data_IF_676564450169
#
_entry.id   IF_676564450169
#
_cell.length_a   1.000
_cell.length_b   1.000
_cell.length_c   1.000
_cell.angle_alpha   90.00
_cell.angle_beta   90.00
_cell.angle_gamma   90.00
#
_symmetry.space_group_name_H-M   'P 1'
#
loop_
_entity.id
_entity.type
_entity.pdbx_description
1 polymer ?
#
# COMPACT_ATOMS: atom_id res chain seq x y z
N UNK A 1 -19.33 21.79 -49.76
CA UNK A 1 -17.96 21.22 -49.31
C UNK A 1 -17.52 20.96 -48.02
N UNK A 2 -17.63 22.22 -46.92
CA UNK A 2 -17.42 22.74 -45.72
C UNK A 2 -17.72 21.15 -45.03
N UNK A 3 -19.38 21.18 -44.74
CA UNK A 3 -20.34 20.02 -44.33
C UNK A 3 -20.00 18.74 -44.70
N UNK A 4 -19.70 18.42 -45.82
CA UNK A 4 -18.95 17.13 -46.34
C UNK A 4 -17.56 17.12 -45.49
N UNK A 5 -16.76 17.71 -45.77
CA UNK A 5 -15.25 17.50 -45.00
C UNK A 5 -15.75 17.01 -43.43
N UNK A 6 -16.55 18.38 -42.93
CA UNK A 6 -16.55 18.13 -41.49
C UNK A 6 -17.48 16.82 -40.84
N UNK A 7 -18.69 16.55 -42.08
CA UNK A 7 -19.33 15.36 -41.91
C UNK A 7 -18.04 13.57 -42.32
N UNK A 8 -17.63 13.54 -42.74
CA UNK A 8 -16.25 12.88 -43.00
C UNK A 8 -15.50 12.47 -42.04
N UNK A 9 -14.75 14.09 -41.46
CA UNK A 9 -14.35 13.78 -40.01
C UNK A 9 -14.70 13.63 -39.55
N UNK A 10 -15.90 13.43 -38.78
CA UNK A 10 -16.89 13.14 -37.75
C UNK A 10 -16.72 11.61 -38.02
N UNK A 11 -16.99 10.77 -38.80
CA UNK A 11 -17.24 9.15 -38.81
C UNK A 11 -15.98 9.21 -38.98
N UNK A 12 -14.59 9.66 -39.90
CA UNK A 12 -13.42 8.87 -39.46
C UNK A 12 -13.05 8.87 -38.05
N UNK A 13 -13.41 9.77 -36.88
CA UNK A 13 -13.32 10.22 -35.80
C UNK A 13 -14.13 8.64 -34.80
N UNK A 14 -15.64 7.98 -35.30
CA UNK A 14 -16.02 7.16 -34.70
C UNK A 14 -15.64 5.79 -35.20
N UNK A 15 -14.70 5.65 -36.55
CA UNK A 15 -14.70 4.43 -36.99
C UNK A 15 -13.34 4.26 -36.71
N UNK A 16 -12.45 5.29 -36.38
CA UNK A 16 -11.09 4.81 -35.47
C UNK A 16 -10.61 3.76 -34.23
N UNK A 17 -10.42 2.73 -34.20
CA UNK A 17 -10.66 1.73 -33.35
C UNK A 17 -10.06 2.65 -31.66
N UNK A 18 -10.61 2.69 -31.17
CA UNK A 18 -10.26 3.42 -29.82
C UNK A 18 -9.01 1.91 -29.64
N UNK A 19 -7.50 1.74 -30.14
CA UNK A 19 -6.26 1.20 -29.59
C UNK A 19 -5.97 1.41 -28.23
N UNK A 20 -7.05 1.32 -27.21
CA UNK A 20 -6.07 1.43 -26.10
C UNK A 20 -5.03 0.55 -26.50
N UNK A 21 -4.01 0.50 -26.14
CA UNK A 21 -2.54 -0.27 -25.91
C UNK A 21 -2.79 -0.72 -24.45
N UNK A 22 -4.00 -1.53 -23.71
CA UNK A 22 -3.71 -2.01 -22.71
C UNK A 22 -2.46 -2.89 -22.52
N UNK A 23 -1.70 -1.76 -21.29
CA UNK A 23 -0.57 -2.78 -21.01
C UNK A 23 -0.68 -3.94 -20.40
N UNK A 24 -0.06 -4.90 -20.23
CA UNK A 24 -0.17 -6.04 -19.74
C UNK A 24 -0.07 -6.32 -18.50
N UNK A 25 -0.74 -7.20 -17.53
CA UNK A 25 -0.77 -7.08 -16.02
C UNK A 25 0.83 -7.73 -15.32
N UNK A 26 0.89 -8.13 -16.67
CA UNK A 26 2.59 -9.12 -16.10
C UNK A 26 3.35 -7.69 -16.40
N UNK A 27 3.73 -7.43 -17.11
CA UNK A 27 4.37 -6.17 -17.76
C UNK A 27 3.86 -4.90 -16.43
N UNK A 28 3.21 -4.29 -16.31
CA UNK A 28 3.21 -3.52 -14.96
C UNK A 28 3.43 -4.31 -13.55
N UNK A 29 3.33 -5.21 -13.28
CA UNK A 29 4.08 -6.22 -12.51
C UNK A 29 5.66 -6.12 -12.68
N UNK A 30 6.01 -6.69 -13.63
CA UNK A 30 7.41 -6.55 -13.62
C UNK A 30 8.16 -5.02 -13.52
N UNK A 31 7.33 -3.92 -14.15
CA UNK A 31 7.67 -2.70 -13.73
C UNK A 31 8.18 -2.26 -12.40
N UNK A 32 6.64 -2.57 -11.43
CA UNK A 32 6.71 -2.41 -10.29
C UNK A 32 7.43 -2.93 -9.21
N UNK A 33 8.42 -4.22 -9.56
CA UNK A 33 9.10 -5.06 -8.95
C UNK A 33 10.56 -4.25 -9.46
N UNK A 34 10.57 -3.79 -10.65
CA UNK A 34 11.74 -2.48 -10.97
C UNK A 34 11.73 -1.50 -10.09
N UNK A 35 10.77 -1.10 -9.75
CA UNK A 35 10.55 0.34 -8.93
C UNK A 35 11.19 0.04 -7.51
N UNK A 36 10.48 -1.47 -7.02
CA UNK A 36 11.05 -1.70 -5.37
C UNK A 36 12.49 -1.95 -5.62
N UNK A 37 13.17 -2.57 -6.47
CA UNK A 37 14.68 -2.57 -7.06
C UNK A 37 15.28 -1.24 -6.91
N UNK A 38 14.95 -0.49 -8.08
CA UNK A 38 15.83 0.78 -7.60
C UNK A 38 15.42 1.47 -6.31
N UNK A 39 14.33 1.32 -5.63
CA UNK A 39 13.94 2.13 -4.30
C UNK A 39 15.22 1.37 -3.47
N UNK A 40 14.86 0.15 -3.11
CA UNK A 40 15.96 -0.77 -2.18
C UNK A 40 17.24 -0.12 -2.42
N UNK A 41 17.71 -0.27 -3.72
CA UNK A 41 19.08 -0.03 -3.93
C UNK A 41 19.70 1.40 -3.73
N UNK A 42 18.60 2.71 -3.79
CA UNK A 42 19.01 3.88 -3.61
C UNK A 42 19.13 4.21 -2.02
N UNK A 43 17.95 3.60 -1.52
CA UNK A 43 18.34 3.38 -0.33
C UNK A 43 19.20 3.40 0.63
N UNK A 44 19.73 1.84 0.41
CA UNK A 44 21.15 1.25 0.16
C UNK A 44 22.60 2.33 -0.28
N UNK A 45 22.40 2.58 -1.12
CA UNK A 45 23.20 3.72 -1.57
C UNK A 45 23.70 5.17 -0.80
N UNK A 46 22.22 5.46 -0.40
CA UNK A 46 21.95 7.12 -0.29
C UNK A 46 22.21 7.12 1.80
N UNK A 47 22.28 5.64 1.66
CA UNK A 47 22.08 5.20 3.86
C UNK A 47 21.00 6.04 4.43
N UNK A 48 20.51 5.77 3.09
CA UNK A 48 18.40 6.94 3.73
C UNK A 48 17.04 6.21 3.90
N UNK A 49 16.54 6.27 5.35
CA UNK A 49 14.77 5.41 4.20
C UNK A 49 14.11 6.15 3.22
N UNK A 50 13.65 5.32 2.33
CA UNK A 50 12.79 5.96 1.62
C UNK A 50 11.38 4.97 2.09
N UNK A 51 10.00 5.74 1.77
CA UNK A 51 8.64 5.44 1.75
C UNK A 51 8.54 5.60 0.27
N UNK A 52 8.23 4.23 -0.15
CA UNK A 52 7.03 4.24 -1.65
C UNK A 52 5.27 4.31 -1.11
N UNK A 53 4.85 5.39 -1.13
CA UNK A 53 3.03 5.62 -0.66
C UNK A 53 2.74 4.38 -2.34
N UNK A 54 1.22 4.02 -2.13
CA UNK A 54 0.44 3.42 -2.55
C UNK A 54 -0.99 4.10 -2.49
N UNK A 55 -1.51 4.76 -3.58
CA UNK A 55 -3.00 4.70 -3.34
C UNK A 55 -3.77 4.54 -3.99
N UNK A 56 -4.76 3.14 -3.25
CA UNK A 56 -4.67 2.12 -4.17
C UNK A 56 -6.43 2.58 -4.81
N UNK A 57 -7.21 3.45 -4.24
CA UNK A 57 -8.06 4.57 -4.84
C UNK A 57 -8.35 5.01 -6.53
N UNK A 58 -6.87 5.58 -6.42
CA UNK A 58 -6.22 6.39 -7.27
C UNK A 58 -5.39 6.17 -8.18
N UNK A 59 -5.16 4.61 -7.61
CA UNK A 59 -3.57 3.75 -8.68
C UNK A 59 -2.60 4.87 -9.23
N UNK A 60 -2.20 5.60 -7.89
CA UNK A 60 -0.79 6.89 -8.05
C UNK A 60 -0.12 5.97 -6.97
N UNK A 61 1.40 6.20 -7.29
CA UNK A 61 2.48 5.87 -6.53
C UNK A 61 3.59 6.51 -6.79
N UNK A 62 3.90 7.14 -5.31
CA UNK A 62 4.99 8.11 -5.41
C UNK A 62 6.14 7.79 -4.38
N UNK A 63 7.22 8.31 -4.11
CA UNK A 63 8.26 8.42 -3.06
C UNK A 63 8.77 9.21 -2.47
N UNK A 64 9.06 9.13 -1.16
CA UNK A 64 9.15 10.01 -0.10
C UNK A 64 11.13 9.81 0.44
N UNK A 65 11.59 10.88 0.85
CA UNK A 65 12.36 10.45 1.21
C UNK A 65 12.53 10.87 3.22
N UNK A 66 12.87 10.23 3.86
CA UNK A 66 12.49 10.06 5.48
C UNK A 66 13.97 10.69 5.95
N UNK A 67 13.38 12.18 6.24
CA UNK A 67 15.10 12.79 6.76
C UNK A 67 14.34 12.77 8.29
N UNK A 68 15.14 11.81 9.50
CA UNK A 68 14.63 12.31 11.14
C UNK A 68 13.28 11.75 11.28
N UNK A 69 12.50 12.56 11.25
CA UNK A 69 10.71 12.53 11.30
C UNK A 69 10.02 13.00 10.40
N UNK A 70 10.55 13.71 9.10
CA UNK A 70 9.99 14.69 8.36
C UNK A 70 10.25 13.25 7.26
N UNK A 71 9.25 13.97 6.03
CA UNK A 71 9.51 13.38 4.71
C UNK A 71 9.60 14.36 3.44
N UNK A 72 10.35 14.03 2.87
CA UNK A 72 10.80 15.44 1.59
C UNK A 72 10.91 14.65 0.24
N UNK A 73 10.41 15.44 -0.51
CA UNK A 73 10.59 15.45 -1.88
C UNK A 73 11.99 14.50 -2.12
N UNK A 74 12.45 13.72 -2.90
CA UNK A 74 13.25 13.24 -3.67
C UNK A 74 13.88 14.03 -4.39
N UNK A 75 15.24 14.05 -5.06
CA UNK A 75 16.03 14.81 -5.36
C UNK A 75 16.03 14.74 -7.05
N UNK A 76 16.03 13.20 -7.30
CA UNK A 76 15.88 12.97 -8.45
C UNK A 76 14.57 13.63 -9.30
N UNK A 77 14.71 14.02 -10.56
CA UNK A 77 13.40 14.85 -11.02
C UNK A 77 12.40 13.98 -11.60
N UNK A 78 12.62 12.19 -11.73
CA UNK A 78 11.70 11.13 -12.23
C UNK A 78 11.07 10.79 -11.30
N UNK A 79 11.02 11.05 -9.95
CA UNK A 79 9.88 11.02 -8.69
C UNK A 79 9.32 11.85 -7.90
N UNK A 80 9.66 13.34 -8.52
CA UNK A 80 9.36 14.34 -7.98
C UNK A 80 7.51 14.57 -7.89
N UNK A 81 7.20 13.66 -8.99
CA UNK A 81 5.61 13.82 -9.37
C UNK A 81 5.06 12.05 -8.88
N UNK A 82 4.07 12.34 -8.83
CA UNK A 82 3.24 10.95 -8.41
C UNK A 82 3.45 10.12 -9.85
N UNK A 83 3.06 9.19 -9.98
CA UNK A 83 3.26 8.00 -11.22
C UNK A 83 1.90 7.42 -11.38
N UNK A 84 0.92 6.96 -12.51
CA UNK A 84 0.09 6.20 -12.37
C UNK A 84 0.22 5.04 -13.22
N UNK A 85 -0.57 4.00 -12.73
CA UNK A 85 -0.60 2.97 -12.71
C UNK A 85 -1.90 3.27 -14.69
N UNK A 86 -1.44 1.99 -15.44
CA UNK A 86 -2.31 1.80 -16.15
C UNK A 86 -3.65 2.16 -16.10
N UNK A 87 -4.44 2.45 -16.69
CA UNK A 87 -5.74 2.63 -16.16
C UNK A 87 -6.56 1.51 -16.66
N UNK A 88 -6.33 0.45 -17.03
CA UNK A 88 -6.59 -1.31 -17.00
C UNK A 88 -6.09 -1.69 -15.74
N UNK A 89 -5.38 -1.71 -14.94
CA UNK A 89 -5.12 -1.97 -13.86
C UNK A 89 -5.36 -1.39 -12.58
N UNK A 90 -5.88 -1.89 -11.63
CA UNK A 90 -5.80 -1.28 -9.65
C UNK A 90 -5.20 -2.33 -9.19
N UNK A 91 -4.80 -1.59 -8.06
CA UNK A 91 -4.46 -2.39 -6.78
C UNK A 91 -5.56 -2.80 -6.01
N UNK A 92 -5.98 -3.77 -5.73
CA UNK A 92 -7.27 -4.62 -4.86
C UNK A 92 -6.79 -4.58 -3.72
N UNK A 93 -5.35 -4.91 -3.20
CA UNK A 93 -5.17 -4.61 -1.75
C UNK A 93 -3.60 -4.55 -1.91
N UNK A 94 -3.73 -3.62 -0.71
CA UNK A 94 -2.18 -4.11 -0.28
C UNK A 94 -1.83 -4.44 1.26
N UNK A 95 -0.98 -5.35 1.76
CA UNK A 95 -0.85 -5.44 3.07
C UNK A 95 1.03 -5.43 3.57
N UNK A 96 1.07 -4.59 4.97
CA UNK A 96 2.70 -4.75 5.20
C UNK A 96 2.22 -5.18 6.81
N UNK A 97 3.49 -5.97 6.93
CA UNK A 97 2.98 -6.75 8.16
C UNK A 97 1.72 -7.12 8.47
N UNK A 98 0.84 -6.70 10.10
CA UNK A 98 -0.08 -7.18 9.77
C UNK A 98 -1.14 -6.51 9.47
N UNK A 99 -1.16 -4.96 8.47
CA UNK A 99 -1.93 -4.33 8.65
C UNK A 99 -2.51 -4.35 6.88
N UNK A 100 -3.52 -5.15 6.66
CA UNK A 100 -4.46 -5.17 5.42
C UNK A 100 -5.31 -4.50 4.75
N UNK A 101 -4.90 -3.38 3.40
CA UNK A 101 -5.93 -2.15 2.84
C UNK A 101 -6.12 -2.82 1.44
N UNK A 102 -7.63 -2.91 1.28
CA UNK A 102 -7.92 -3.11 0.20
C UNK A 102 -8.43 -1.40 -0.31
N UNK A 103 -8.10 -0.23 0.12
CA UNK A 103 -8.28 0.93 -0.49
C UNK A 103 -7.71 1.97 0.12
N UNK A 104 -7.78 3.32 -0.08
CA UNK A 104 -7.35 4.19 0.57
C UNK A 104 -5.40 4.51 0.28
N UNK A 105 -4.98 4.81 1.35
CA UNK A 105 -2.95 5.22 0.90
C UNK A 105 -2.33 4.05 1.90
N UNK A 106 -1.95 3.28 1.10
CA UNK A 106 -0.25 2.49 1.78
C UNK A 106 1.18 2.70 1.99
N UNK A 107 2.02 2.71 3.01
CA UNK A 107 3.32 3.12 2.53
C UNK A 107 4.56 2.03 3.09
N UNK A 108 5.30 1.58 1.84
CA UNK A 108 6.25 0.62 2.09
C UNK A 108 7.29 1.22 2.29
N UNK A 109 8.10 0.75 3.16
CA UNK A 109 9.65 1.41 4.12
C UNK A 109 10.67 0.23 2.97
N UNK A 110 11.66 1.32 2.72
CA UNK A 110 13.01 0.45 2.04
C UNK A 110 14.11 1.12 3.17
N UNK A 111 14.63 0.61 3.98
CA UNK A 111 15.91 0.59 4.62
C UNK A 111 17.12 1.07 4.17
N UNK A 112 17.57 1.86 5.11
CA UNK A 112 19.25 1.87 4.20
C UNK A 112 20.36 0.37 4.49
N UNK A 113 19.84 -0.32 4.72
CA UNK A 113 20.38 -1.84 4.73
C UNK A 113 20.39 -2.60 3.74
N UNK A 114 19.39 -1.96 2.90
CA UNK A 114 19.28 -2.88 1.57
C UNK A 114 17.62 -3.33 2.17
N UNK A 115 17.11 -3.37 3.11
CA UNK A 115 15.92 -4.27 3.28
C UNK A 115 14.21 -3.56 2.90
N UNK A 116 13.97 -3.82 2.43
CA UNK A 116 12.05 -3.83 1.87
C UNK A 116 11.45 -4.38 2.97
N UNK A 117 10.75 -3.37 3.65
CA UNK A 117 9.19 -3.94 4.25
C UNK A 117 8.65 -4.86 4.08
N UNK A 118 8.41 -5.97 4.78
CA UNK A 118 7.91 -6.93 4.13
C UNK A 118 6.04 -6.30 3.97
N UNK A 119 6.03 -6.80 2.26
CA UNK A 119 5.21 -6.29 1.33
C UNK A 119 3.81 -7.34 0.72
N UNK A 120 2.87 -7.45 0.51
CA UNK A 120 1.89 -8.21 -0.75
C UNK A 120 0.87 -7.71 -1.29
N UNK A 121 1.13 -7.18 -1.93
CA UNK A 121 0.56 -6.17 -3.14
C UNK A 121 -0.40 -6.99 -4.10
N UNK A 122 -1.75 -6.77 -4.67
CA UNK A 122 -2.28 -7.59 -5.53
C UNK A 122 -3.14 -6.57 -6.21
N UNK A 123 -2.44 -7.11 -7.81
CA UNK A 123 -3.11 -6.62 -8.91
C UNK A 123 -4.11 -7.05 -9.44
N UNK A 124 -4.91 -5.95 -10.35
CA UNK A 124 -6.21 -6.68 -11.00
C UNK A 124 -6.17 -6.12 -12.64
N UNK A 125 -6.66 -6.53 -13.65
CA UNK A 125 -6.84 -5.84 -14.84
C UNK A 125 -8.27 -5.85 -14.74
N UNK A 126 -9.01 -5.17 -15.60
CA UNK A 126 -10.23 -5.19 -16.20
C UNK A 126 -11.08 -6.58 -16.47
N UNK A 127 -10.23 -7.71 -17.03
CA UNK A 127 -10.53 -8.57 -17.08
C UNK A 127 -10.42 -9.83 -16.05
N UNK A 128 -10.34 -9.44 -14.42
CA UNK A 128 -10.57 -9.87 -13.14
C UNK A 128 -9.30 -10.85 -13.17
N UNK A 129 -8.29 -10.87 -14.65
CA UNK A 129 -7.08 -11.40 -13.69
C UNK A 129 -6.11 -10.87 -12.74
N UNK A 130 -5.81 -11.82 -11.74
CA UNK A 130 -4.87 -11.27 -10.49
C UNK A 130 -3.56 -11.68 -10.79
N UNK A 131 -2.75 -10.48 -10.23
CA UNK A 131 -1.70 -10.87 -10.05
C UNK A 131 -0.83 -10.29 -9.02
N UNK A 132 -0.55 -11.36 -8.34
CA UNK A 132 0.45 -10.59 -6.60
C UNK A 132 1.68 -10.98 -6.25
N UNK A 133 1.89 -9.95 -6.49
CA UNK A 133 3.82 -9.24 -5.71
C UNK A 133 3.88 -9.16 -4.18
N UNK A 134 4.80 -10.01 -3.83
CA UNK A 134 5.43 -10.35 -2.38
C UNK A 134 6.74 -9.95 -2.28
N UNK A 135 7.03 -9.66 -1.38
CA UNK A 135 8.69 -9.04 -0.66
C UNK A 135 8.48 -10.23 0.34
N UNK A 136 9.13 -11.20 0.40
CA UNK A 136 9.50 -11.86 1.15
C UNK A 136 9.97 -11.87 2.62
N UNK A 137 10.04 -11.96 3.69
CA UNK A 137 10.09 -11.18 5.03
C UNK A 137 11.61 -11.69 5.69
N UNK A 138 12.27 -12.67 4.82
CA UNK A 138 13.44 -13.76 5.27
C UNK A 138 14.56 -13.36 4.24
N UNK A 139 14.24 -13.55 2.70
CA UNK A 139 15.33 -13.74 2.04
C UNK A 139 15.30 -11.99 1.34
N UNK A 140 14.14 -11.52 1.53
CA UNK A 140 13.86 -10.14 0.78
C UNK A 140 13.66 -10.10 -0.96
N UNK A 141 13.80 -11.86 -1.27
CA UNK A 141 13.04 -11.86 -2.40
C UNK A 141 11.54 -11.10 -3.33
N UNK A 142 11.89 -10.56 -4.11
CA UNK A 142 10.49 -10.56 -4.90
C UNK A 142 10.11 -11.26 -5.60
N UNK A 143 8.57 -12.14 -5.00
CA UNK A 143 7.84 -13.13 -5.65
C UNK A 143 7.04 -12.28 -6.57
N UNK A 144 6.67 -13.07 -8.00
CA UNK A 144 5.19 -13.14 -8.71
C UNK A 144 4.62 -14.00 -8.57
N UNK A 145 3.42 -13.78 -8.80
CA UNK A 145 1.91 -15.05 -8.92
C UNK A 145 1.24 -14.71 -9.33
N UNK A 146 0.44 -15.64 -10.34
CA UNK A 146 -0.61 -15.15 -10.81
C UNK A 146 -1.50 -15.79 -9.40
N UNK A 147 -1.41 -16.55 -8.78
CA UNK A 147 -2.51 -16.85 -7.83
C UNK A 147 -2.06 -15.65 -6.34
N UNK A 148 -2.84 -15.98 -5.52
CA UNK A 148 -2.86 -15.39 -4.09
C UNK A 148 -1.85 -16.07 -3.79
N UNK A 149 -0.94 -15.66 -2.89
CA UNK A 149 0.11 -15.94 -1.82
C UNK A 149 -0.44 -16.31 -0.53
N UNK A 150 -0.20 -17.65 -0.33
CA UNK A 150 -0.91 -17.85 0.82
C UNK A 150 -0.52 -16.97 2.14
N UNK A 151 -1.54 -16.87 2.46
CA UNK A 151 -1.24 -16.10 4.20
C UNK A 151 -0.17 -16.49 4.80
N UNK A 152 1.05 -15.87 5.36
CA UNK A 152 1.78 -16.59 6.35
C UNK A 152 0.94 -17.15 7.26
N UNK A 153 0.92 -18.66 7.84
CA UNK A 153 0.40 -18.93 9.17
C UNK A 153 0.61 -18.16 10.23
N UNK A 154 -0.46 -17.43 10.25
CA UNK A 154 -1.07 -16.85 11.62
C UNK A 154 0.05 -17.06 12.90
N UNK A 155 1.31 -15.88 12.92
CA UNK A 155 2.41 -16.16 13.74
C UNK A 155 1.56 -16.80 15.01
N UNK A 156 2.07 -18.06 15.18
CA UNK A 156 1.50 -18.47 16.99
C UNK A 156 2.21 -17.68 17.71
N UNK A 157 0.69 -16.94 18.30
CA UNK A 157 0.35 -16.02 19.67
C UNK A 157 0.75 -17.28 20.68
N UNK A 158 1.75 -17.74 21.19
CA UNK A 158 1.69 -18.77 22.28
C UNK A 158 0.58 -18.81 22.94
N UNK A 159 -0.10 -19.13 24.01
CA UNK A 159 -1.15 -18.86 24.62
C UNK A 159 -0.97 -18.15 25.68
N UNK A 160 0.27 -18.23 26.40
CA UNK A 160 0.76 -17.52 27.32
C UNK A 160 0.56 -15.71 27.39
N UNK A 161 1.02 -15.23 25.58
CA UNK A 161 0.81 -13.85 25.49
C UNK A 161 -0.19 -13.30 25.42
N UNK A 162 -1.50 -14.59 24.90
CA UNK A 162 -2.82 -14.04 25.07
C UNK A 162 -3.33 -13.78 26.06
N UNK A 163 -2.93 -14.49 27.29
CA UNK A 163 -3.58 -14.04 28.54
C UNK A 163 -3.26 -12.58 29.57
N UNK A 164 -1.46 -12.05 28.79
CA UNK A 164 -1.02 -11.24 28.57
C UNK A 164 -1.60 -10.12 28.12
N UNK A 165 -2.52 -10.07 27.36
CA UNK A 165 -2.94 -8.73 26.14
C UNK A 165 -4.35 -8.80 26.71
N UNK A 166 -5.26 -10.04 27.59
CA UNK A 166 -6.51 -9.83 27.96
C UNK A 166 -6.59 -9.17 29.60
N UNK A 167 -5.17 -9.32 30.16
CA UNK A 167 -4.97 -8.59 31.08
C UNK A 167 -4.90 -6.87 31.47
N UNK A 168 -3.97 -6.91 30.09
CA UNK A 168 -3.80 -5.47 29.81
C UNK A 168 -4.76 -4.37 29.57
N UNK A 169 -5.78 -5.18 28.78
CA UNK A 169 -7.06 -4.67 28.42
C UNK A 169 -8.16 -4.61 29.52
N UNK A 170 -7.79 -5.41 30.60
CA UNK A 170 -8.79 -5.25 31.93
C UNK A 170 -8.50 -4.04 32.24
N UNK A 171 -7.54 -3.85 32.53
CA UNK A 171 -6.87 -2.87 33.92
C UNK A 171 -7.06 -1.33 32.41
N UNK A 172 -7.06 -0.98 31.69
CA UNK A 172 -7.72 0.00 31.05
C UNK A 172 -8.98 -0.07 30.96
N UNK A 173 -9.87 -0.62 31.47
CA UNK A 173 -11.03 -0.36 31.65
C UNK A 173 -11.77 -0.64 33.25
N UNK A 174 -10.46 -0.51 33.95
CA UNK A 174 -10.89 -0.45 35.46
C UNK A 174 -10.19 0.94 36.34
N UNK A 175 -9.69 1.94 35.25
CA UNK A 175 -9.06 3.04 35.94
C UNK A 175 -10.30 4.45 35.96
N UNK A 176 -11.59 4.13 35.38
CA UNK A 176 -12.36 5.44 35.03
C UNK A 176 -13.53 5.37 35.63
N UNK A 177 -13.80 4.60 37.24
CA UNK A 177 -14.78 4.84 37.98
C UNK A 177 -14.29 5.11 39.80
N UNK A 178 -14.02 6.34 39.80
CA UNK A 178 -14.21 6.75 41.46
C UNK A 178 -14.08 8.01 41.99
N UNK A 179 -15.04 8.33 41.46
CA UNK A 179 -15.51 9.82 42.12
C UNK A 179 -16.98 9.95 42.10
N UNK A 180 -17.14 9.70 43.69
CA UNK A 180 -18.57 9.86 44.47
C UNK A 180 -18.06 9.75 46.08
N UNK A 181 -18.22 10.77 46.51
CA UNK A 181 -17.56 11.27 48.30
C UNK A 181 -18.87 10.43 49.00
N UNK A 182 -18.06 10.90 50.06
CA UNK A 182 -18.25 10.37 51.46
C UNK A 182 -20.05 10.62 52.32
N UNK A 183 -20.70 9.81 52.54
CA UNK A 183 -22.06 10.21 53.27
C UNK A 183 -21.92 10.99 54.49
N UNK A 184 -22.81 11.73 54.40
CA UNK A 184 -23.08 12.51 55.82
C UNK A 184 -24.26 11.80 56.95
N UNK A 185 -23.89 11.88 57.85
CA UNK A 185 -24.70 10.89 59.03
C UNK A 185 -25.84 12.14 59.37
N UNK A 186 -27.26 11.34 59.16
CA UNK A 186 -28.27 12.02 59.63
C UNK A 186 -28.01 12.11 61.97
N UNK A 187 -28.63 13.39 61.98
CA UNK A 187 -28.94 13.55 63.27
C UNK A 187 -30.52 13.39 63.49
N UNK A 188 -30.79 13.21 64.43
CA UNK A 188 -32.26 13.33 65.18
C UNK A 188 -32.67 14.86 66.05
N UNK A 189 -33.51 15.14 65.63
CA UNK A 189 -34.55 15.15 66.37
C UNK A 189 -35.77 16.25 65.70
#
# INVERSE_FOLDING_TARGET
MLIALFLLGGVLAVVLPRISFEEDLRSTGRKLVGVLRTFQGQAAADQTPLRLYLDLDQGLYWMMVIEGKEERLPLDPAWKTPRTLPESIRLTEVSIGQDKRMGGRAGVTFFPNGRIEPVTMYLMDNRNNLLGLAVDSLTGAIRISDERFDPPPNRFIPDRVKVLLKASAQQAGTSGTARGGPAAPSRAQ
#
